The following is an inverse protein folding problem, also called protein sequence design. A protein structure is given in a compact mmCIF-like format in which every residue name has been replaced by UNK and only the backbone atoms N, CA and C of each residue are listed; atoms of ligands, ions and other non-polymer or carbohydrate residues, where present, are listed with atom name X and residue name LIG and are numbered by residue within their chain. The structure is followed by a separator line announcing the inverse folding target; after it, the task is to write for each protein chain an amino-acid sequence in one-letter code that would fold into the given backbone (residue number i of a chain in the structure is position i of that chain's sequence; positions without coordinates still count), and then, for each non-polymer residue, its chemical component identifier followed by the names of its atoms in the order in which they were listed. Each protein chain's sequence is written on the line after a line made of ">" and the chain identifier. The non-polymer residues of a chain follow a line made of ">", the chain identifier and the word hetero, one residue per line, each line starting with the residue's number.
data_IF_926310522770
#
_entry.id   IF_926310522770
#
_cell.length_a   1.000
_cell.length_b   1.000
_cell.length_c   1.000
_cell.angle_alpha   90.00
_cell.angle_beta   90.00
_cell.angle_gamma   90.00
#
_symmetry.space_group_name_H-M   'P 1'
#
loop_
_entity.id
_entity.type
_entity.pdbx_description
1 polymer ?
#
# COMPACT_ATOMS: atom_id res chain seq x y z
N UNK A 1 1.40 45.46 -15.82
CA UNK A 1 1.15 44.76 -14.60
C UNK A 1 1.38 43.31 -15.23
N UNK A 2 2.83 42.94 -15.00
CA UNK A 2 3.03 41.20 -15.70
C UNK A 2 2.23 40.27 -14.54
N UNK A 3 1.09 39.29 -15.20
CA UNK A 3 0.99 38.63 -14.48
C UNK A 3 1.28 37.52 -14.17
N UNK A 4 1.90 37.16 -13.55
CA UNK A 4 2.55 35.77 -13.39
C UNK A 4 1.81 34.27 -13.27
N UNK A 5 1.33 33.99 -14.51
CA UNK A 5 0.90 32.66 -14.60
C UNK A 5 1.73 31.86 -13.62
N UNK A 6 1.47 31.11 -12.93
CA UNK A 6 2.10 30.25 -12.11
C UNK A 6 1.69 28.82 -12.88
N UNK A 7 2.74 28.34 -13.95
CA UNK A 7 2.75 27.15 -14.48
C UNK A 7 2.26 25.97 -13.68
N UNK A 8 1.34 25.47 -13.58
CA UNK A 8 0.53 24.13 -12.67
C UNK A 8 1.78 22.71 -13.25
N UNK A 9 2.70 23.08 -12.34
CA UNK A 9 3.87 21.82 -12.44
C UNK A 9 3.59 20.57 -12.47
N UNK A 10 1.68 19.95 -12.12
CA UNK A 10 1.55 19.25 -12.38
C UNK A 10 1.15 18.53 -13.76
N UNK A 11 1.10 19.93 -14.91
CA UNK A 11 0.32 19.30 -16.11
C UNK A 11 2.25 19.11 -16.54
N UNK A 12 3.32 19.12 -16.46
CA UNK A 12 4.76 18.93 -17.59
C UNK A 12 4.86 17.49 -16.87
N UNK A 13 4.31 17.14 -15.87
CA UNK A 13 4.96 15.56 -15.29
C UNK A 13 4.54 14.55 -16.60
N UNK A 14 5.04 14.03 -16.97
CA UNK A 14 4.64 12.86 -18.10
C UNK A 14 3.88 12.00 -17.46
N UNK A 15 2.58 11.42 -18.42
CA UNK A 15 1.99 10.30 -18.02
C UNK A 15 2.71 9.70 -17.97
N UNK A 16 2.57 8.82 -16.71
CA UNK A 16 3.34 7.32 -15.78
C UNK A 16 1.93 6.07 -16.58
N UNK A 17 2.66 5.53 -17.56
CA UNK A 17 1.27 4.17 -17.71
C UNK A 17 2.20 2.88 -17.26
N UNK A 18 1.56 2.26 -16.16
CA UNK A 18 1.56 1.07 -15.63
C UNK A 18 1.06 -0.31 -16.79
N UNK A 19 1.92 -1.20 -16.95
CA UNK A 19 1.41 -1.82 -18.04
C UNK A 19 0.40 -2.86 -17.31
N UNK A 20 -0.45 -3.43 -17.50
CA UNK A 20 -1.62 -4.30 -16.78
C UNK A 20 -2.06 -5.59 -17.59
N UNK A 21 -1.63 -6.61 -16.65
CA UNK A 21 -1.73 -7.74 -17.47
C UNK A 21 -2.77 -8.14 -16.72
N UNK A 22 -3.35 -9.26 -17.35
CA UNK A 22 -4.94 -10.10 -16.93
C UNK A 22 -4.02 -11.46 -15.85
N UNK A 23 -4.54 -11.53 -14.83
CA UNK A 23 -4.58 -12.69 -13.73
C UNK A 23 -4.59 -13.96 -14.28
N UNK A 24 -5.61 -14.35 -14.99
CA UNK A 24 -5.90 -15.60 -15.70
C UNK A 24 -5.09 -16.18 -16.75
N UNK A 25 -4.46 -14.90 -17.25
CA UNK A 25 -3.30 -15.38 -18.65
C UNK A 25 -2.53 -15.26 -18.69
N UNK A 26 -1.56 -14.97 -17.37
CA UNK A 26 -0.35 -15.02 -17.20
C UNK A 26 0.77 -16.00 -17.69
N UNK A 27 0.59 -16.94 -17.70
CA UNK A 27 1.27 -18.23 -17.78
C UNK A 27 1.04 -18.70 -19.31
N UNK A 28 -0.03 -18.14 -20.40
CA UNK A 28 -0.09 -18.31 -21.40
C UNK A 28 0.55 -17.39 -22.63
N UNK A 29 0.85 -18.35 -23.55
CA UNK A 29 1.33 -17.84 -24.66
C UNK A 29 2.95 -16.94 -24.46
N UNK A 30 3.37 -15.72 -24.89
CA UNK A 30 3.93 -14.84 -24.79
C UNK A 30 4.64 -13.93 -23.74
N UNK A 31 2.54 -14.00 -22.49
CA UNK A 31 2.70 -13.00 -21.32
C UNK A 31 3.60 -13.09 -20.77
N UNK A 32 4.57 -14.43 -20.37
CA UNK A 32 5.63 -13.98 -19.31
C UNK A 32 6.75 -13.13 -19.78
N UNK A 33 7.46 -13.49 -21.27
CA UNK A 33 8.73 -12.65 -21.55
C UNK A 33 7.75 -10.68 -21.62
N UNK A 34 6.51 -10.53 -21.83
CA UNK A 34 5.94 -9.35 -22.31
C UNK A 34 6.17 -8.86 -20.03
N UNK A 35 5.41 -9.37 -19.40
CA UNK A 35 5.68 -9.40 -18.10
C UNK A 35 7.22 -8.95 -17.56
N UNK A 36 8.20 -9.82 -18.02
CA UNK A 36 9.32 -9.89 -17.86
C UNK A 36 10.01 -8.17 -17.96
N UNK A 37 9.60 -8.17 -19.31
CA UNK A 37 9.68 -6.82 -20.44
C UNK A 37 9.88 -5.32 -19.67
N UNK A 38 7.90 -5.86 -18.92
CA UNK A 38 7.67 -4.63 -18.57
C UNK A 38 8.46 -4.15 -17.39
N UNK A 39 8.98 -5.51 -16.24
CA UNK A 39 9.76 -5.00 -15.22
C UNK A 39 10.79 -4.65 -15.19
N UNK A 40 11.46 -4.96 -16.40
CA UNK A 40 12.53 -4.46 -16.52
C UNK A 40 12.71 -3.52 -16.79
N UNK A 41 11.38 -2.61 -17.87
CA UNK A 41 11.77 -1.22 -17.95
C UNK A 41 10.70 -0.37 -16.97
N UNK A 42 10.37 -0.29 -16.40
CA UNK A 42 9.85 0.67 -14.90
C UNK A 42 9.53 -0.22 -13.68
N UNK A 43 9.95 -1.43 -13.15
CA UNK A 43 10.08 -2.23 -12.20
C UNK A 43 8.49 -2.65 -11.47
N UNK A 44 7.49 -1.97 -12.49
CA UNK A 44 5.89 -1.81 -11.75
C UNK A 44 4.96 -2.42 -12.89
N UNK A 45 4.10 -3.45 -12.27
CA UNK A 45 3.06 -3.80 -13.38
C UNK A 45 1.78 -3.97 -12.69
N UNK A 46 0.86 -4.36 -13.37
CA UNK A 46 -0.44 -4.58 -12.52
C UNK A 46 -1.26 -5.32 -13.04
N UNK A 47 -2.06 -5.82 -12.30
CA UNK A 47 -2.70 -7.08 -12.63
C UNK A 47 -4.19 -6.92 -12.49
N UNK A 48 -5.45 -7.33 -13.52
CA UNK A 48 -6.89 -7.03 -13.72
C UNK A 48 -7.13 -8.65 -13.54
N UNK A 49 -8.31 -9.19 -12.99
CA UNK A 49 -9.00 -10.12 -13.07
C UNK A 49 -8.73 -11.45 -12.14
N UNK A 50 -8.02 -10.42 -10.85
CA UNK A 50 -7.59 -11.30 -10.02
C UNK A 50 -9.06 -11.54 -8.76
N UNK A 51 -9.12 -12.80 -8.77
CA UNK A 51 -10.22 -13.73 -8.44
C UNK A 51 -10.51 -13.16 -6.89
N UNK A 52 -11.49 -12.58 -6.39
CA UNK A 52 -12.62 -12.20 -5.20
C UNK A 52 -11.39 -10.98 -4.79
N UNK A 53 -10.67 -10.76 -5.69
CA UNK A 53 -9.64 -9.44 -4.73
C UNK A 53 -10.57 -7.62 -4.52
N UNK A 54 -11.59 -7.72 -5.37
CA UNK A 54 -13.02 -6.50 -4.89
C UNK A 54 -13.29 -6.64 -3.35
N UNK A 55 -13.93 -7.86 -3.37
CA UNK A 55 -14.57 -8.27 -2.42
C UNK A 55 -13.57 -8.88 -0.86
N UNK A 56 -12.23 -9.44 -1.52
CA UNK A 56 -11.94 -9.31 0.20
C UNK A 56 -10.79 -7.94 0.53
N UNK A 57 -10.18 -7.55 -0.62
CA UNK A 57 -10.26 -5.77 -0.55
C UNK A 57 -10.40 -4.62 0.34
N UNK A 58 -12.32 -5.20 0.08
CA UNK A 58 -12.99 -3.99 0.96
C UNK A 58 -13.59 -4.32 2.25
N UNK A 59 -13.34 -5.52 2.52
CA UNK A 59 -13.56 -6.21 3.73
C UNK A 59 -12.82 -6.23 4.46
N UNK A 60 -11.19 -6.31 3.82
CA UNK A 60 -9.87 -6.13 4.71
C UNK A 60 -9.99 -4.28 4.85
N UNK A 61 -10.36 -3.55 4.28
CA UNK A 61 -10.30 -1.81 4.40
C UNK A 61 -11.32 -1.57 5.36
N UNK A 62 -12.68 -2.10 4.82
CA UNK A 62 -13.75 -1.65 5.80
C UNK A 62 -13.44 -1.86 7.60
N UNK A 63 -12.43 -3.33 7.69
CA UNK A 63 -12.55 -3.71 9.13
C UNK A 63 -10.71 -3.00 9.64
N UNK A 64 -9.67 -2.87 8.82
CA UNK A 64 -8.40 -1.80 9.19
C UNK A 64 -8.98 -0.86 9.71
N UNK A 65 -10.08 0.12 9.06
CA UNK A 65 -10.47 2.01 8.80
C UNK A 65 -11.29 1.82 10.17
N UNK A 66 -12.35 0.82 10.62
CA UNK A 66 -13.04 0.38 11.60
C UNK A 66 -12.23 0.57 13.03
N UNK A 67 -11.48 -0.52 12.58
CA UNK A 67 -10.20 -0.93 14.10
C UNK A 67 -9.16 0.61 14.36
N UNK A 68 -8.73 1.01 13.37
CA UNK A 68 -7.53 2.36 13.37
C UNK A 68 -8.98 3.27 14.07
N UNK A 69 -9.80 3.63 13.57
CA UNK A 69 -10.58 4.82 14.30
C UNK A 69 -11.24 4.29 16.04
N UNK A 70 -11.39 2.83 15.74
CA UNK A 70 -12.16 2.36 17.35
C UNK A 70 -10.94 2.30 18.62
N UNK A 71 -9.62 1.51 17.77
CA UNK A 71 -8.32 1.87 18.69
C UNK A 71 -7.54 3.50 18.71
N UNK A 72 -7.85 4.01 18.36
CA UNK A 72 -7.33 5.43 18.49
C UNK A 72 -7.13 6.24 19.78
N UNK A 73 -7.72 5.71 20.74
CA UNK A 73 -8.17 6.60 22.04
C UNK A 73 -7.06 5.41 22.91
N UNK A 74 -6.93 4.15 22.84
CA UNK A 74 -6.62 3.33 23.84
C UNK A 74 -4.81 3.37 23.33
N UNK A 75 -4.05 4.22 21.96
CA UNK A 75 -3.01 4.31 21.59
C UNK A 75 -1.78 2.83 21.52
N UNK A 76 -2.46 1.74 20.96
CA UNK A 76 -1.89 0.15 21.02
C UNK A 76 -0.45 0.72 20.09
N UNK A 77 0.26 -0.20 20.52
CA UNK A 77 1.84 -0.22 19.41
C UNK A 77 1.60 -0.24 18.12
N UNK A 78 0.24 -1.05 17.68
CA UNK A 78 0.12 -1.58 16.12
C UNK A 78 -0.24 -0.50 15.48
N UNK A 79 -0.80 0.61 16.30
CA UNK A 79 -1.64 1.97 15.83
C UNK A 79 -0.76 2.82 15.55
N UNK A 80 0.35 3.67 14.47
CA UNK A 80 0.57 5.20 14.50
C UNK A 80 -0.21 6.35 14.55
N UNK A 81 0.04 7.51 15.01
CA UNK A 81 -0.83 8.37 14.88
C UNK A 81 -0.08 9.40 14.59
N UNK A 82 -0.89 10.30 13.64
CA UNK A 82 -0.11 11.81 13.30
C UNK A 82 -1.35 12.97 12.49
N UNK A 83 -0.84 14.31 13.49
CA UNK A 83 -2.41 15.24 13.17
C UNK A 83 -1.06 16.18 11.47
N UNK A 84 -2.17 16.11 10.88
CA UNK A 84 -1.26 16.87 9.65
C UNK A 84 -1.70 18.44 9.63
N UNK A 85 -1.36 19.05 8.64
CA UNK A 85 -0.48 20.77 8.98
C UNK A 85 -2.51 21.26 8.16
N UNK A 86 -2.92 20.49 8.19
CA UNK A 86 -4.74 21.04 8.01
C UNK A 86 -5.53 20.70 8.85
N UNK A 87 -4.96 19.82 10.34
CA UNK A 87 -6.15 19.22 10.87
C UNK A 87 -6.44 18.17 10.64
N UNK A 88 -6.21 17.36 9.51
CA UNK A 88 -6.41 16.25 9.67
C UNK A 88 -5.38 14.67 10.16
N UNK A 89 -6.31 14.03 10.83
CA UNK A 89 -5.61 12.89 11.75
C UNK A 89 -5.52 11.86 10.54
N UNK A 90 -4.21 11.21 10.53
CA UNK A 90 -3.99 9.99 10.07
C UNK A 90 -3.40 8.67 10.78
N UNK A 91 -4.13 7.50 10.62
CA UNK A 91 -3.58 6.66 11.50
C UNK A 91 -3.54 5.79 10.59
N UNK A 92 -2.14 4.98 10.95
CA UNK A 92 -1.38 3.88 10.21
C UNK A 92 -0.89 2.50 11.12
N UNK A 93 -1.88 1.38 10.61
CA UNK A 93 -2.02 -0.09 10.60
C UNK A 93 -0.32 -0.57 10.44
N UNK A 94 0.37 -0.87 10.57
CA UNK A 94 1.40 -1.71 9.95
C UNK A 94 1.70 -3.14 10.75
N UNK A 95 2.06 -4.07 9.54
CA UNK A 95 1.55 -5.43 9.82
C UNK A 95 2.61 -5.88 8.97
N UNK A 96 3.36 -6.90 8.85
CA UNK A 96 4.12 -7.94 8.06
C UNK A 96 2.68 -8.53 7.33
N UNK A 97 3.71 -9.31 6.22
CA UNK A 97 2.02 -9.59 5.08
C UNK A 97 2.19 -10.54 4.45
N UNK A 98 1.91 -11.85 3.56
CA UNK A 98 2.59 -13.10 3.52
C UNK A 98 2.83 -14.01 4.38
N UNK A 99 3.71 -15.03 4.44
CA UNK A 99 4.39 -15.89 5.30
C UNK A 99 4.09 -15.24 7.08
N UNK A 100 4.31 -14.46 6.89
CA UNK A 100 4.86 -14.00 8.30
C UNK A 100 3.32 -12.95 8.92
N UNK A 101 2.47 -13.07 8.36
CA UNK A 101 1.02 -11.77 8.35
C UNK A 101 0.60 -12.38 9.71
N UNK A 102 0.82 -13.33 10.36
CA UNK A 102 -0.10 -14.35 11.75
C UNK A 102 0.01 -13.10 12.49
N UNK A 103 1.62 -12.59 13.00
CA UNK A 103 1.91 -12.39 14.06
C UNK A 103 1.48 -11.22 14.68
N UNK A 104 1.42 -10.08 13.62
CA UNK A 104 0.57 -8.71 13.93
C UNK A 104 -0.62 -9.00 13.79
N UNK A 105 -0.85 -9.42 12.63
CA UNK A 105 -2.41 -10.52 13.27
C UNK A 105 -3.31 -9.87 14.15
N UNK A 106 -2.41 -10.81 15.23
CA UNK A 106 -2.89 -11.66 16.34
C UNK A 106 -3.20 -10.62 17.56
N UNK A 107 -1.60 -9.52 17.69
CA UNK A 107 -1.71 -8.47 18.41
C UNK A 107 -3.02 -7.64 17.74
N UNK A 108 -3.20 -7.03 16.83
CA UNK A 108 -4.22 -6.18 16.41
C UNK A 108 -5.53 -6.59 16.94
N UNK A 109 -5.64 -8.18 16.55
CA UNK A 109 -7.00 -9.06 16.86
C UNK A 109 -7.47 -8.97 17.95
N UNK A 110 -6.45 -8.62 18.94
CA UNK A 110 -6.73 -8.39 20.80
C UNK A 110 -7.39 -7.29 20.95
N UNK A 111 -7.05 -6.04 20.46
CA UNK A 111 -7.42 -4.98 20.25
C UNK A 111 -9.09 -4.58 19.41
N UNK A 112 -9.23 -5.19 18.00
CA UNK A 112 -10.24 -5.06 17.43
C UNK A 112 -10.25 -6.53 16.70
N UNK A 113 -11.45 -7.19 17.74
CA UNK A 113 -11.63 -8.76 17.17
C UNK A 113 -12.25 -9.15 15.12
N UNK A 114 -11.66 -9.74 15.31
CA UNK A 114 -11.99 -10.58 14.14
C UNK A 114 -11.18 -9.66 12.75
N UNK A 115 -10.23 -8.56 13.13
CA UNK A 115 -9.49 -8.12 12.47
C UNK A 115 -7.93 -9.47 11.88
N UNK A 116 -7.80 -10.32 12.34
CA UNK A 116 -6.75 -11.41 12.41
C UNK A 116 -7.42 -12.22 11.13
N UNK A 117 -8.61 -12.66 11.11
CA UNK A 117 -9.16 -13.98 10.16
C UNK A 117 -9.22 -12.73 8.63
N UNK A 118 -9.88 -11.52 8.41
CA UNK A 118 -9.81 -10.90 7.34
C UNK A 118 -8.50 -10.46 6.85
N UNK A 119 -7.35 -9.88 7.63
CA UNK A 119 -6.32 -10.32 7.34
C UNK A 119 -5.33 -11.34 6.77
N UNK A 120 -6.10 -12.00 7.15
CA UNK A 120 -5.23 -13.43 6.85
C UNK A 120 -5.90 -13.48 5.25
N UNK A 121 -7.06 -13.35 5.74
CA UNK A 121 -7.91 -13.83 4.04
C UNK A 121 -7.13 -12.45 2.50
N UNK A 122 -7.00 -12.07 3.21
CA UNK A 122 -6.16 -10.69 2.35
C UNK A 122 -4.83 -11.02 2.21
N UNK A 123 -4.34 -11.43 3.23
CA UNK A 123 -2.37 -11.32 3.15
C UNK A 123 -2.38 -12.81 2.07
N UNK A 124 -3.21 -13.67 2.50
CA UNK A 124 -3.48 -14.63 1.65
C UNK A 124 -3.64 -14.82 0.05
N UNK A 125 -4.66 -13.78 0.10
CA UNK A 125 -5.06 -13.77 -1.81
C UNK A 125 -3.50 -12.72 -2.08
N UNK A 126 -2.83 -11.63 -1.51
CA UNK A 126 -1.72 -11.02 -1.75
C UNK A 126 -0.45 -11.71 -1.87
N UNK A 127 0.16 -13.00 -1.47
CA UNK A 127 0.33 -14.19 -1.08
C UNK A 127 0.52 -14.45 -2.77
N UNK A 128 -1.04 -15.62 -2.90
CA UNK A 128 -1.23 -15.98 -4.52
C UNK A 128 -1.16 -15.47 -5.21
N UNK A 129 -0.93 -14.00 -6.02
CA UNK A 129 -0.58 -13.17 -6.63
C UNK A 129 0.79 -13.31 -7.03
N UNK A 130 1.66 -12.79 -5.77
CA UNK A 130 3.03 -12.41 -5.50
C UNK A 130 3.68 -14.08 -6.09
N UNK A 131 3.26 -14.99 -5.73
CA UNK A 131 4.25 -16.26 -6.04
C UNK A 131 3.69 -16.61 -7.96
N UNK A 132 2.19 -16.14 -8.24
CA UNK A 132 2.26 -16.39 -9.67
C UNK A 132 2.96 -15.25 -10.23
N UNK A 133 3.47 -14.66 -9.84
CA UNK A 133 4.50 -13.35 -10.70
C UNK A 133 5.53 -14.54 -11.02
N UNK A 134 6.29 -14.90 -9.12
CA UNK A 134 7.46 -15.90 -9.27
C UNK A 134 7.28 -16.90 -10.23
N UNK A 135 6.20 -17.62 -10.26
CA UNK A 135 5.89 -18.71 -11.63
C UNK A 135 6.31 -18.01 -13.07
N UNK A 136 5.30 -17.16 -13.18
CA UNK A 136 5.28 -16.99 -14.27
C UNK A 136 7.07 -15.88 -15.16
N UNK A 137 7.84 -15.59 -14.13
CA UNK A 137 9.05 -15.23 -14.43
C UNK A 137 10.11 -16.43 -14.25
N UNK A 138 9.57 -17.63 -13.68
CA UNK A 138 10.19 -18.70 -13.99
C UNK A 138 9.87 -19.47 -15.33
N UNK A 139 8.96 -19.03 -16.06
CA UNK A 139 9.12 -19.41 -17.38
C UNK A 139 9.05 -19.14 -18.59
N UNK A 140 10.49 -17.76 -18.16
CA UNK A 140 11.37 -17.21 -18.85
C UNK A 140 12.75 -17.36 -18.75
N UNK A 141 13.66 -16.71 -19.19
CA UNK A 141 15.28 -16.95 -19.51
C UNK A 141 15.80 -16.00 -18.38
N UNK A 142 14.57 -15.51 -17.61
CA UNK A 142 15.27 -14.61 -16.20
C UNK A 142 15.83 -15.45 -15.23
N UNK A 143 17.27 -15.24 -14.87
CA UNK A 143 17.88 -15.95 -13.38
C UNK A 143 18.25 -15.10 -12.79
N UNK A 144 18.36 -15.31 -11.40
CA UNK A 144 18.81 -14.33 -10.70
C UNK A 144 20.10 -15.98 -9.79
N UNK A 145 20.85 -14.76 -9.38
CA UNK A 145 22.29 -15.58 -7.93
C UNK A 145 21.74 -15.40 -6.75
N UNK A 146 22.24 -15.71 -5.70
CA UNK A 146 22.24 -15.81 -4.76
C UNK A 146 23.99 -15.21 -4.07
N UNK A 147 24.25 -14.97 -2.96
CA UNK A 147 25.02 -14.16 -2.68
C UNK A 147 26.05 -15.61 -2.32
N UNK A 148 26.00 -16.79 -2.38
CA UNK A 148 27.13 -17.78 -2.72
C UNK A 148 26.92 -18.32 -4.01
N UNK A 149 26.54 -17.23 -5.01
CA UNK A 149 26.33 -17.69 -6.98
C UNK A 149 25.40 -18.78 -7.02
N UNK A 150 24.66 -19.57 -6.01
CA UNK A 150 23.94 -20.43 -6.82
C UNK A 150 22.52 -19.61 -7.72
N UNK A 151 21.78 -20.48 -8.63
CA UNK A 151 20.76 -19.77 -9.23
C UNK A 151 19.71 -19.90 -8.26
N UNK A 152 18.64 -19.28 -7.97
CA UNK A 152 17.45 -19.20 -7.55
C UNK A 152 16.10 -18.56 -8.52
N UNK A 153 15.27 -19.63 -8.54
CA UNK A 153 13.97 -19.28 -8.93
C UNK A 153 13.41 -17.94 -8.70
N UNK A 154 12.77 -17.18 -9.75
CA UNK A 154 11.72 -16.30 -9.39
C UNK A 154 10.78 -16.57 -8.08
N UNK A 155 10.30 -17.90 -8.40
CA UNK A 155 9.50 -17.86 -6.93
C UNK A 155 9.76 -18.32 -5.50
N UNK A 156 10.97 -18.79 -6.15
CA UNK A 156 11.64 -18.80 -4.65
C UNK A 156 11.72 -17.19 -4.31
N UNK A 157 12.71 -16.43 -4.65
CA UNK A 157 13.02 -14.81 -4.34
C UNK A 157 11.68 -13.79 -4.01
N UNK A 158 10.76 -14.50 -4.48
CA UNK A 158 9.28 -13.78 -4.06
C UNK A 158 9.10 -14.12 -3.15
N UNK A 159 9.03 -15.86 -3.06
CA UNK A 159 8.55 -16.40 -1.55
C UNK A 159 9.45 -15.88 -0.26
N UNK A 160 10.70 -15.84 -0.65
CA UNK A 160 11.70 -15.09 0.76
C UNK A 160 11.43 -13.75 0.85
N UNK A 161 11.09 -13.03 -0.26
CA UNK A 161 10.35 -11.84 0.00
C UNK A 161 9.81 -11.25 1.36
N UNK A 162 10.01 -10.45 2.08
CA UNK A 162 9.43 -9.84 3.83
C UNK A 162 8.75 -8.80 2.71
N UNK A 163 7.09 -9.36 3.24
CA UNK A 163 6.40 -7.83 2.67
C UNK A 163 5.31 -7.17 3.79
N UNK A 164 5.21 -5.66 3.90
CA UNK A 164 4.84 -4.97 4.79
C UNK A 164 3.44 -4.42 4.31
N UNK A 165 2.50 -4.77 4.64
CA UNK A 165 1.15 -3.99 4.45
C UNK A 165 0.89 -2.59 5.31
N UNK A 166 0.61 -1.49 4.80
CA UNK A 166 0.68 -0.48 5.01
C UNK A 166 -0.81 0.28 5.32
N UNK A 167 -1.78 0.25 6.01
CA UNK A 167 -2.91 0.53 5.78
C UNK A 167 -3.36 1.92 6.48
N UNK A 168 -3.41 3.16 5.58
CA UNK A 168 -3.68 4.28 5.99
C UNK A 168 -5.23 4.62 6.12
N UNK A 169 -5.69 4.94 7.41
CA UNK A 169 -7.04 5.79 7.27
C UNK A 169 -6.92 7.78 7.73
N UNK A 170 -7.73 8.69 7.35
CA UNK A 170 -7.52 9.81 7.32
C UNK A 170 -9.04 10.19 8.29
N UNK A 171 -9.07 10.72 9.16
CA UNK A 171 -10.11 11.61 9.69
C UNK A 171 -10.09 13.07 9.48
N UNK A 172 -11.18 13.58 9.03
CA UNK A 172 -11.41 15.09 8.24
C UNK A 172 -11.27 15.69 10.31
N UNK A 173 -10.40 16.97 10.06
CA UNK A 173 -10.80 18.06 11.48
C UNK A 173 -11.89 18.11 11.93
N UNK A 174 -12.75 17.62 13.36
CA UNK A 174 -13.31 18.21 13.81
C UNK A 174 -14.40 19.79 13.62
N UNK A 175 -15.06 20.57 12.96
CA UNK A 175 -15.22 21.87 13.25
C UNK A 175 -14.56 22.73 14.30
N UNK A 176 -14.81 22.26 15.76
CA UNK A 176 -13.65 22.95 16.94
C UNK A 176 -12.24 22.63 15.79
N UNK A 177 -11.56 22.12 15.65
CA UNK A 177 -10.26 21.39 15.52
C UNK A 177 -10.27 22.50 14.36
N UNK A 178 -10.85 22.77 13.17
CA UNK A 178 -10.41 23.54 12.10
C UNK A 178 -11.09 25.09 12.71
N UNK A 179 -11.38 25.53 13.34
CA UNK A 179 -11.46 26.98 13.91
C UNK A 179 -10.45 27.37 14.75
N UNK A 180 -9.74 26.35 15.32
CA UNK A 180 -8.44 26.36 16.12
C UNK A 180 -7.00 26.62 15.04
N UNK A 181 -6.99 26.02 14.29
CA UNK A 181 -6.18 25.77 12.93
C UNK A 181 -5.80 26.67 12.15
N UNK A 182 -7.42 27.61 12.16
CA UNK A 182 -7.47 28.44 11.08
C UNK A 182 -6.90 29.86 12.08
N UNK A 183 -7.39 29.99 13.81
CA UNK A 183 -6.73 30.67 14.24
C UNK A 183 -5.38 30.97 14.58
N UNK A 184 -4.89 29.74 14.59
CA UNK A 184 -3.20 29.69 14.85
C UNK A 184 -2.37 30.48 13.63
N UNK A 185 -3.36 29.75 12.22
CA UNK A 185 -2.97 30.69 11.27
C UNK A 185 -2.83 31.99 10.96
N UNK A 186 -4.03 32.52 11.09
CA UNK A 186 -4.09 34.19 11.60
C UNK A 186 -3.30 34.72 12.38
N UNK A 187 -2.93 34.25 13.62
CA UNK A 187 -1.66 34.57 14.63
C UNK A 187 -0.46 34.45 13.83
N UNK A 188 -0.12 33.85 12.86
CA UNK A 188 1.22 33.76 12.37
C UNK A 188 1.66 34.89 11.85
N UNK A 189 0.43 35.37 10.95
CA UNK A 189 0.62 36.03 9.96
C UNK A 189 0.51 37.55 10.52
N UNK A 190 0.06 37.73 11.80
CA UNK A 190 -0.16 38.95 12.14
C UNK A 190 1.24 39.67 13.14
N UNK A 191 2.08 38.14 13.10
CA UNK A 191 3.38 38.48 13.74
C UNK A 191 4.42 38.77 12.71
N UNK A 192 4.21 38.42 11.45
CA UNK A 192 5.12 38.81 10.53
C UNK A 192 5.16 40.22 10.09
N UNK A 193 3.71 40.69 10.27
CA UNK A 193 3.86 42.56 9.63
C UNK A 193 3.96 43.13 11.36
N UNK A 194 4.64 43.15 12.03
CA UNK A 194 5.49 44.06 13.01
C UNK A 194 6.59 44.51 13.37
#
# INVERSE_FOLDING_TARGET
>A
MASNLAIDVAEEVPSFHVPVFSYETLTTGNTPYEVLDALKKDGIISFSNVPSYSQIRDSYHNMAAACAVSAQDANPNFLHHKTLTDGAKRYVISATSGQDANAAAITTDTTCPGYKDIYTQFSSLLEMVVLSVGTTLDATDFTMKDSYGQTVSSHQLMTDAVRLDHFHAYETPSSKERTSVSASSRTKYERLDR
#
